data_IF_183494250356
#
_entry.id   IF_183494250356
#
_cell.length_a   1.000
_cell.length_b   1.000
_cell.length_c   1.000
_cell.angle_alpha   90.00
_cell.angle_beta   90.00
_cell.angle_gamma   90.00
#
_symmetry.space_group_name_H-M   'P 1'
#
loop_
_entity.id
_entity.type
_entity.pdbx_description
1 polymer ?
#
# COMPACT_ATOMS: atom_id res chain seq x y z
N UNK A 1 19.25 12.82 19.70
CA UNK A 1 19.42 12.34 20.95
C UNK A 1 18.82 11.52 21.44
N UNK A 2 17.42 12.02 22.11
CA UNK A 2 16.44 11.07 22.52
C UNK A 2 15.70 10.03 21.75
N UNK A 3 15.36 10.31 20.47
CA UNK A 3 14.51 9.10 19.55
C UNK A 3 15.67 8.23 19.38
N UNK A 4 16.93 8.77 18.74
CA UNK A 4 18.18 7.48 18.97
C UNK A 4 18.33 6.76 20.16
N UNK A 5 18.24 7.51 21.29
CA UNK A 5 18.53 6.54 22.37
C UNK A 5 17.69 5.44 22.58
N UNK A 6 16.19 5.80 21.89
CA UNK A 6 14.80 5.39 22.41
C UNK A 6 14.36 4.10 21.68
N UNK A 7 15.24 4.46 19.92
CA UNK A 7 14.50 3.90 19.34
C UNK A 7 13.35 3.44 18.52
N UNK A 8 12.35 4.95 19.33
CA UNK A 8 11.08 5.40 18.87
C UNK A 8 10.95 6.96 17.85
N UNK A 9 10.47 7.11 17.44
CA UNK A 9 9.93 8.10 16.24
C UNK A 9 8.94 9.13 17.30
N UNK A 10 9.21 10.09 18.09
CA UNK A 10 8.42 11.10 18.93
C UNK A 10 8.55 12.74 18.13
N UNK A 11 8.83 12.50 17.24
CA UNK A 11 8.54 13.99 16.41
C UNK A 11 8.27 13.62 14.75
N UNK A 12 7.39 14.35 14.70
CA UNK A 12 7.40 13.89 12.90
C UNK A 12 8.27 14.83 11.84
N UNK A 13 8.60 13.79 11.22
CA UNK A 13 10.14 14.28 10.56
C UNK A 13 9.63 14.82 8.85
N UNK A 14 9.71 15.48 8.04
CA UNK A 14 9.78 16.17 6.59
C UNK A 14 11.01 15.83 5.88
N UNK A 15 11.20 15.13 5.09
CA UNK A 15 12.20 14.48 3.86
C UNK A 15 11.37 15.04 2.42
N UNK A 16 12.28 15.17 1.40
CA UNK A 16 11.74 15.07 -0.27
C UNK A 16 12.61 14.31 -1.15
N UNK A 17 12.05 13.37 -1.80
CA UNK A 17 12.73 12.78 -2.74
C UNK A 17 12.07 12.72 -4.00
N UNK A 18 12.29 12.40 -4.95
CA UNK A 18 12.21 11.81 -6.34
C UNK A 18 11.95 10.97 -6.80
N UNK A 19 11.22 10.11 -7.61
CA UNK A 19 10.87 9.06 -8.29
C UNK A 19 10.32 9.03 -9.11
N UNK A 20 11.07 8.21 -10.27
CA UNK A 20 10.41 8.20 -11.16
C UNK A 20 10.43 6.86 -11.98
N UNK A 21 9.75 5.95 -10.86
CA UNK A 21 9.53 4.20 -10.78
C UNK A 21 10.85 3.91 -11.02
N UNK A 22 10.39 2.37 -10.24
CA UNK A 22 11.33 1.61 -10.30
C UNK A 22 12.17 1.11 -11.22
N UNK A 23 10.66 1.31 -12.66
CA UNK A 23 11.39 0.48 -14.28
C UNK A 23 11.86 2.14 -15.00
N UNK A 24 11.87 3.10 -14.41
CA UNK A 24 11.97 4.21 -14.68
C UNK A 24 10.87 4.20 -15.60
N UNK A 25 9.34 3.78 -15.50
CA UNK A 25 8.58 4.50 -16.31
C UNK A 25 7.56 5.49 -16.07
N UNK A 26 8.02 6.06 -15.24
CA UNK A 26 7.07 7.56 -14.39
C UNK A 26 7.72 8.81 -15.02
N UNK A 27 7.29 10.28 -15.59
CA UNK A 27 8.13 11.13 -15.08
C UNK A 27 8.38 11.23 -13.83
N UNK A 28 9.53 12.44 -13.77
CA UNK A 28 10.12 12.64 -12.17
C UNK A 28 8.87 12.74 -11.46
N UNK A 29 8.67 12.35 -10.46
CA UNK A 29 7.67 12.82 -9.25
C UNK A 29 8.19 13.51 -8.08
N UNK A 30 7.83 14.23 -7.64
CA UNK A 30 8.51 14.80 -6.50
C UNK A 30 7.45 14.13 -5.33
N UNK A 31 8.26 13.48 -4.21
CA UNK A 31 7.53 13.41 -3.00
C UNK A 31 7.65 14.01 -1.94
N UNK A 32 7.21 14.59 -1.28
CA UNK A 32 7.00 15.01 0.52
C UNK A 32 6.67 13.89 1.10
N UNK A 33 7.42 13.27 2.35
CA UNK A 33 7.03 12.54 2.91
C UNK A 33 7.34 13.06 4.73
N UNK A 34 6.39 13.09 5.00
CA UNK A 34 6.22 12.82 6.43
C UNK A 34 5.67 11.93 7.51
N UNK A 35 7.13 11.79 7.68
CA UNK A 35 7.54 10.31 8.75
C UNK A 35 6.62 10.87 10.31
N UNK A 36 5.40 9.83 10.45
CA UNK A 36 4.81 10.35 11.79
C UNK A 36 5.00 9.02 12.84
N UNK A 37 4.80 9.62 13.99
CA UNK A 37 5.07 8.99 14.98
C UNK A 37 3.86 7.62 15.44
N UNK A 38 4.25 6.58 15.34
CA UNK A 38 3.63 5.49 15.57
C UNK A 38 3.14 5.09 17.42
N UNK A 39 2.87 6.02 18.10
CA UNK A 39 3.03 5.70 19.40
C UNK A 39 2.44 6.63 19.82
N UNK A 40 0.63 6.38 20.81
CA UNK A 40 0.07 6.69 21.34
C UNK A 40 0.00 8.13 22.05
N UNK A 41 1.01 8.09 22.82
CA UNK A 41 1.74 9.08 23.31
C UNK A 41 1.87 10.38 22.64
N UNK A 42 2.20 10.09 21.21
CA UNK A 42 2.33 11.37 20.16
C UNK A 42 1.31 11.52 19.10
N UNK A 43 -0.50 11.52 19.49
CA UNK A 43 -1.25 11.09 18.59
C UNK A 43 -2.11 12.72 18.18
N UNK A 44 -1.43 13.83 19.00
CA UNK A 44 -1.44 15.12 18.63
C UNK A 44 -0.52 15.82 17.40
N UNK A 45 0.39 14.86 17.31
CA UNK A 45 1.62 15.00 16.29
C UNK A 45 1.16 14.26 14.59
N UNK A 46 0.72 12.87 14.81
CA UNK A 46 0.20 12.20 14.10
C UNK A 46 -1.64 12.91 13.53
N UNK A 47 -2.44 13.60 14.23
CA UNK A 47 -3.20 14.42 13.53
C UNK A 47 -2.87 15.85 12.88
N UNK A 48 -2.35 16.36 13.56
CA UNK A 48 -1.36 17.56 12.56
C UNK A 48 -1.07 17.26 11.45
N UNK A 49 -0.04 16.34 11.06
CA UNK A 49 0.17 15.69 10.09
C UNK A 49 -0.52 15.05 8.89
N UNK A 50 -1.86 14.32 9.55
CA UNK A 50 -2.86 13.84 8.58
C UNK A 50 -3.86 15.40 8.15
N UNK A 51 -3.67 16.28 8.79
CA UNK A 51 -4.21 17.60 8.48
C UNK A 51 -3.68 18.13 6.60
N UNK A 52 -2.56 17.58 6.62
CA UNK A 52 -1.91 18.34 5.82
C UNK A 52 -1.16 17.72 4.89
N UNK A 53 -1.44 16.07 5.38
CA UNK A 53 -0.87 15.37 4.19
C UNK A 53 -1.91 14.92 2.65
N UNK A 54 -1.91 14.92 1.45
CA UNK A 54 -2.57 14.90 0.39
C UNK A 54 -3.32 13.39 0.52
N UNK A 55 -2.42 11.95 0.89
CA UNK A 55 -2.53 10.53 1.17
C UNK A 55 -1.54 10.29 2.60
N UNK A 56 -2.13 8.94 2.71
CA UNK A 56 -0.93 8.14 3.85
C UNK A 56 -1.02 6.84 3.44
N UNK A 57 0.49 6.52 3.49
CA UNK A 57 0.55 4.52 3.32
C UNK A 57 1.13 4.67 4.88
N UNK A 58 -0.22 3.75 5.06
CA UNK A 58 -0.35 2.60 6.68
C UNK A 58 0.58 1.36 6.76
N UNK A 59 1.43 1.59 7.64
CA UNK A 59 2.27 0.33 7.77
C UNK A 59 1.76 -0.72 8.80
N UNK A 60 1.81 -1.39 8.56
CA UNK A 60 1.75 -2.76 9.51
C UNK A 60 2.28 -3.82 9.44
N UNK A 61 2.72 -5.11 10.35
CA UNK A 61 3.46 -5.86 10.64
C UNK A 61 2.76 -6.79 10.46
N UNK A 62 3.49 -7.58 9.53
CA UNK A 62 2.72 -8.85 8.71
C UNK A 62 2.43 -9.60 10.22
N UNK A 63 3.12 -10.12 11.70
CA UNK A 63 3.46 -11.08 12.57
C UNK A 63 2.30 -10.15 13.40
N UNK A 64 2.30 -9.13 13.96
CA UNK A 64 1.07 -8.24 14.64
C UNK A 64 0.33 -8.07 14.20
N UNK A 65 -0.51 -7.80 13.29
CA UNK A 65 -1.57 -7.48 12.21
C UNK A 65 -2.14 -6.27 12.93
N UNK A 66 -3.51 -5.77 13.19
CA UNK A 66 -4.42 -4.22 13.42
C UNK A 66 -3.89 -4.63 14.72
N UNK A 67 -3.00 -3.31 15.54
CA UNK A 67 -3.04 -3.41 16.79
C UNK A 67 -3.91 -1.86 17.04
N UNK A 68 -4.41 -2.33 18.24
CA UNK A 68 -4.86 -0.94 19.28
C UNK A 68 -4.84 0.10 18.91
N UNK A 69 -3.62 0.78 18.91
CA UNK A 69 -3.40 1.92 17.94
C UNK A 69 -2.86 2.79 16.71
N UNK A 70 -2.92 1.04 16.52
CA UNK A 70 -3.72 1.26 14.22
C UNK A 70 -5.32 1.65 14.41
N UNK A 71 -6.34 1.50 15.21
CA UNK A 71 -7.50 1.61 15.04
C UNK A 71 -7.46 2.89 15.65
N UNK A 72 -6.96 3.29 16.46
CA UNK A 72 -7.01 5.12 16.85
C UNK A 72 -6.28 6.05 15.97
N UNK A 73 -5.25 5.87 14.99
CA UNK A 73 -4.89 6.39 13.82
C UNK A 73 -5.83 6.32 12.63
N UNK A 74 -6.61 5.27 12.50
CA UNK A 74 -7.32 4.76 11.60
C UNK A 74 -8.23 6.03 11.71
N UNK A 75 -9.18 5.85 13.10
CA UNK A 75 -9.86 6.85 12.63
C UNK A 75 -9.46 8.11 13.17
N UNK A 76 -8.36 8.54 12.78
CA UNK A 76 -7.89 10.01 12.87
C UNK A 76 -8.01 10.41 11.65
N UNK A 77 -7.77 8.94 10.34
CA UNK A 77 -7.36 9.30 8.96
C UNK A 77 -8.70 8.98 8.26
N UNK A 78 -9.73 8.60 9.24
CA UNK A 78 -11.21 8.86 8.71
C UNK A 78 -12.27 9.93 9.17
N UNK A 79 -11.72 10.78 9.83
CA UNK A 79 -12.08 12.40 10.40
C UNK A 79 -11.40 13.47 9.29
N UNK A 80 -9.97 12.93 9.21
CA UNK A 80 -9.80 14.13 7.74
C UNK A 80 -9.85 13.80 6.35
N UNK A 81 -10.50 12.89 6.02
CA UNK A 81 -10.55 12.04 4.91
C UNK A 81 -9.71 11.53 4.23
N UNK A 82 -8.50 11.12 4.67
CA UNK A 82 -7.23 11.08 3.53
C UNK A 82 -7.76 10.11 3.00
N UNK A 83 -7.06 10.37 1.76
CA UNK A 83 -6.91 8.38 1.07
C UNK A 83 -5.44 8.02 1.55
N UNK A 84 -5.80 6.44 1.43
CA UNK A 84 -5.22 6.01 2.13
C UNK A 84 -4.68 4.37 1.26
N UNK A 85 -3.06 3.92 1.32
CA UNK A 85 -3.27 2.51 1.32
C UNK A 85 -2.25 1.76 2.66
N UNK A 86 -2.43 1.02 2.26
CA UNK A 86 -1.37 -0.34 3.68
C UNK A 86 -0.64 -1.11 3.31
N UNK A 87 0.81 -0.96 3.54
CA UNK A 87 2.19 -2.05 3.28
C UNK A 87 2.13 -2.96 4.54
N UNK A 88 2.11 -4.30 4.35
CA UNK A 88 2.35 -4.73 5.28
C UNK A 88 3.85 -5.33 5.17
N UNK A 89 4.43 -5.04 6.76
CA UNK A 89 6.14 -4.69 6.38
C UNK A 89 6.16 -6.00 6.87
N UNK A 90 7.75 -6.62 7.34
CA UNK A 90 8.00 -7.47 7.83
C UNK A 90 7.78 -8.81 7.34
N UNK A 91 7.48 -8.91 6.41
CA UNK A 91 7.00 -10.33 5.68
C UNK A 91 8.14 -11.54 6.02
N UNK A 92 9.59 -10.90 6.77
CA UNK A 92 10.66 -11.63 6.74
C UNK A 92 10.58 -12.21 8.47
N UNK A 93 9.79 -12.01 9.02
CA UNK A 93 9.66 -11.87 10.65
C UNK A 93 8.40 -13.67 10.57
N UNK A 94 8.98 -14.01 11.58
CA UNK A 94 8.25 -15.73 11.97
C UNK A 94 6.59 -15.11 12.49
N UNK A 95 5.63 -15.78 11.94
CA UNK A 95 4.07 -15.42 12.09
C UNK A 95 3.64 -14.53 11.26
N UNK A 96 4.52 -13.99 9.86
CA UNK A 96 4.08 -13.29 8.65
C UNK A 96 2.90 -14.20 8.36
N UNK A 97 1.92 -13.12 8.16
CA UNK A 97 0.68 -13.82 7.44
C UNK A 97 -0.29 -12.58 6.76
N UNK A 98 0.26 -12.27 5.36
CA UNK A 98 0.05 -11.54 4.51
C UNK A 98 -1.84 -11.09 4.85
N UNK A 99 -2.61 -12.20 4.30
CA UNK A 99 -3.61 -12.30 4.04
C UNK A 99 -4.61 -12.75 5.73
N UNK A 100 -4.18 -12.92 6.60
CA UNK A 100 -4.55 -12.45 8.01
C UNK A 100 -4.65 -11.23 8.27
N UNK A 101 -3.85 -10.31 8.07
CA UNK A 101 -3.71 -8.90 8.16
C UNK A 101 -4.69 -8.25 7.33
N UNK A 102 -5.01 -8.70 6.32
CA UNK A 102 -5.69 -8.03 5.06
C UNK A 102 -6.79 -8.51 5.71
N UNK A 103 -7.51 -9.64 6.42
CA UNK A 103 -9.08 -9.97 6.82
C UNK A 103 -9.21 -8.97 8.49
N UNK A 104 -7.94 -8.45 8.84
CA UNK A 104 -8.03 -8.05 10.05
C UNK A 104 -7.98 -6.24 9.81
N UNK A 105 -7.78 -6.12 8.58
CA UNK A 105 -8.25 -4.36 8.12
C UNK A 105 -9.58 -4.68 7.92
N UNK A 106 -9.86 -5.41 7.46
CA UNK A 106 -11.76 -6.10 7.07
C UNK A 106 -12.69 -6.02 8.56
N UNK A 107 -11.95 -6.41 9.43
CA UNK A 107 -12.86 -7.16 10.65
C UNK A 107 -12.36 -6.28 11.78
N UNK A 108 -11.47 -5.79 11.64
CA UNK A 108 -11.38 -4.56 13.05
C UNK A 108 -11.50 -3.16 12.71
N UNK A 109 -11.05 -2.43 11.46
CA UNK A 109 -10.76 -1.18 10.92
C UNK A 109 -12.43 -1.13 10.18
N UNK A 110 -13.19 -1.65 9.41
CA UNK A 110 -14.05 -1.83 8.93
C UNK A 110 -13.95 -0.90 7.67
N UNK A 111 -12.94 -1.74 7.01
CA UNK A 111 -12.74 -0.70 5.40
C UNK A 111 -12.63 -2.30 4.40
N UNK A 112 -12.48 -2.07 3.68
CA UNK A 112 -12.57 -2.41 2.31
C UNK A 112 -11.21 -3.20 1.67
N UNK A 113 -10.52 -3.59 2.38
CA UNK A 113 -9.00 -4.29 1.94
C UNK A 113 -9.33 -4.55 0.39
N UNK A 114 -8.36 -4.25 -0.69
CA UNK A 114 -8.05 -5.24 -1.82
C UNK A 114 -6.77 -5.27 -2.18
N UNK A 115 -6.17 -6.52 -1.72
CA UNK A 115 -4.73 -7.11 -2.16
C UNK A 115 -4.20 -6.60 -3.32
N UNK A 116 -3.32 -5.76 -3.61
CA UNK A 116 -2.72 -5.85 -5.07
C UNK A 116 -1.14 -6.21 -5.16
N UNK A 117 -1.28 -7.13 -4.62
CA UNK A 117 0.31 -8.06 -4.68
C UNK A 117 -0.13 -9.23 -3.28
N UNK A 118 0.34 -10.35 -3.61
CA UNK A 118 0.97 -11.42 -2.56
C UNK A 118 2.14 -11.75 -2.16
N UNK A 119 2.19 -12.22 -1.41
CA UNK A 119 3.90 -12.22 -1.10
C UNK A 119 4.07 -13.84 -1.67
N UNK A 120 5.51 -14.01 -2.09
CA UNK A 120 6.07 -15.61 -2.39
C UNK A 120 6.66 -15.46 -1.59
N UNK A 121 6.30 -16.97 -0.55
CA UNK A 121 6.42 -17.41 0.79
C UNK A 121 6.58 -16.41 1.53
N UNK A 122 6.89 -17.19 3.16
CA UNK A 122 6.47 -16.13 4.18
C UNK A 122 7.83 -16.23 5.14
N UNK A 123 8.42 -15.24 6.33
CA UNK A 123 9.32 -15.33 7.07
C UNK A 123 10.71 -15.44 6.61
N UNK A 124 11.58 -16.53 6.78
CA UNK A 124 13.00 -16.50 6.40
C UNK A 124 12.42 -17.20 4.99
N UNK A 125 11.55 -17.73 3.98
CA UNK A 125 11.11 -18.16 2.66
C UNK A 125 10.49 -16.98 1.88
N UNK A 126 10.55 -15.78 2.54
CA UNK A 126 9.75 -14.73 1.71
C UNK A 126 10.87 -14.79 0.76
N UNK A 127 10.28 -14.32 -0.67
CA UNK A 127 11.39 -14.57 -1.32
C UNK A 127 11.16 -12.89 -2.59
N UNK A 128 9.95 -12.54 -2.65
CA UNK A 128 9.47 -11.61 -3.38
C UNK A 128 8.18 -11.28 -3.52
N UNK A 129 7.58 -10.78 -4.35
CA UNK A 129 6.09 -10.19 -4.06
C UNK A 129 5.64 -10.63 -5.37
N UNK A 130 3.93 -10.70 -5.83
CA UNK A 130 3.53 -10.88 -7.29
C UNK A 130 2.56 -9.86 -7.27
N UNK A 131 2.66 -8.83 -8.49
CA UNK A 131 2.22 -7.98 -8.81
C UNK A 131 0.43 -8.57 -9.46
N UNK A 132 -0.39 -8.34 -8.85
CA UNK A 132 -1.55 -8.74 -9.08
C UNK A 132 -1.86 -7.90 -10.48
N UNK A 133 -1.96 -7.20 -10.71
CA UNK A 133 -2.18 -6.20 -12.05
C UNK A 133 -1.86 -6.54 -12.99
N UNK A 134 -0.14 -6.88 -12.79
CA UNK A 134 0.55 -7.15 -14.04
C UNK A 134 0.73 -8.88 -14.51
N UNK A 135 -0.15 -9.61 -13.32
CA UNK A 135 -0.07 -10.98 -13.02
C UNK A 135 1.65 -11.48 -13.47
N UNK A 136 2.60 -10.64 -12.40
CA UNK A 136 3.86 -11.61 -12.72
C UNK A 136 4.54 -11.36 -11.33
N UNK A 137 5.37 -12.48 -11.19
CA UNK A 137 6.36 -12.11 -10.10
C UNK A 137 7.05 -10.92 -10.23
N UNK A 138 7.80 -10.21 -9.13
CA UNK A 138 8.62 -9.39 -9.01
C UNK A 138 9.99 -9.73 -8.10
N UNK A 139 10.74 -10.11 -8.86
CA UNK A 139 11.93 -10.67 -7.99
C UNK A 139 13.23 -10.25 -7.93
N UNK A 140 13.25 -9.30 -6.31
CA UNK A 140 14.30 -8.23 -6.33
C UNK A 140 15.90 -9.01 -6.19
N UNK A 141 16.71 -8.30 -6.78
CA UNK A 141 18.28 -8.57 -7.07
C UNK A 141 18.72 -8.02 -5.28
N UNK A 142 19.09 -9.75 -4.60
CA UNK A 142 19.75 -9.75 -3.49
C UNK A 142 20.92 -8.52 -3.71
N UNK A 143 21.84 -9.21 -4.39
CA UNK A 143 22.85 -8.54 -4.29
C UNK A 143 23.45 -6.90 -4.41
N UNK A 144 22.22 -6.05 -5.09
CA UNK A 144 22.32 -4.98 -4.84
C UNK A 144 20.93 -3.91 -3.87
N UNK A 145 20.85 -5.02 -3.07
CA UNK A 145 20.15 -4.19 -2.09
C UNK A 145 18.18 -4.02 -3.05
N UNK A 146 18.10 -4.91 -3.81
CA UNK A 146 16.99 -4.59 -4.56
C UNK A 146 16.69 -3.44 -5.49
N UNK A 147 17.99 -2.99 -6.00
CA UNK A 147 17.71 -1.65 -6.90
C UNK A 147 17.54 -2.59 -8.07
N UNK A 148 17.80 -3.22 -8.08
CA UNK A 148 17.53 -3.84 -9.79
C UNK A 148 16.78 -5.08 -9.96
N UNK A 149 15.57 -5.56 -10.39
CA UNK A 149 14.36 -6.45 -10.37
C UNK A 149 14.12 -7.14 -11.80
N UNK A 150 13.42 -8.31 -11.80
CA UNK A 150 13.39 -8.98 -12.91
C UNK A 150 11.80 -9.32 -12.69
N UNK A 151 10.43 -9.08 -13.99
CA UNK A 151 9.52 -9.65 -13.76
C UNK A 151 10.12 -11.19 -14.44
N UNK A 152 8.95 -11.96 -13.44
CA UNK A 152 9.43 -13.56 -13.54
C UNK A 152 7.68 -13.90 -13.73
N UNK A 153 7.55 -15.04 -14.15
CA UNK A 153 6.35 -16.15 -14.31
C UNK A 153 5.52 -16.37 -12.69
N UNK A 154 4.59 -16.49 -12.10
CA UNK A 154 3.85 -16.86 -11.32
C UNK A 154 4.14 -18.15 -10.82
N UNK A 155 4.44 -18.37 -9.97
CA UNK A 155 5.17 -19.36 -9.39
C UNK A 155 4.11 -20.76 -9.86
N UNK A 156 4.17 -21.48 -10.54
CA UNK A 156 3.16 -22.85 -10.73
C UNK A 156 1.52 -23.35 -9.41
N UNK A 157 2.33 -23.04 -8.34
CA UNK A 157 2.03 -23.34 -6.70
C UNK A 157 0.85 -22.33 -6.42
N UNK A 158 0.97 -21.09 -6.91
CA UNK A 158 0.45 -20.48 -6.70
C UNK A 158 -0.91 -19.38 -7.59
N UNK A 159 -0.77 -20.17 -8.86
CA UNK A 159 -1.47 -19.54 -10.17
C UNK A 159 -2.87 -19.13 -9.84
N UNK A 160 -3.56 -20.29 -9.26
CA UNK A 160 -4.40 -20.61 -8.74
C UNK A 160 -5.45 -19.51 -7.67
N UNK A 161 -4.51 -19.05 -6.79
CA UNK A 161 -4.72 -18.34 -5.93
C UNK A 161 -4.68 -16.52 -6.15
N UNK A 162 -3.92 -16.41 -7.23
CA UNK A 162 -2.97 -15.39 -7.85
C UNK A 162 -4.84 -14.70 -8.77
N UNK A 163 -5.00 -15.98 -9.42
CA UNK A 163 -6.33 -15.78 -10.61
C UNK A 163 -7.35 -15.78 -9.19
N UNK A 164 -7.62 -15.91 -8.35
CA UNK A 164 -8.84 -15.30 -7.39
C UNK A 164 -8.74 -14.15 -6.75
N UNK A 165 -7.33 -14.09 -6.74
CA UNK A 165 -6.79 -12.29 -5.68
C UNK A 165 -6.93 -11.01 -7.49
N UNK A 166 -6.68 -11.75 -8.13
CA UNK A 166 -6.84 -10.90 -9.09
C UNK A 166 -8.34 -10.63 -9.76
N UNK A 167 -8.95 -12.03 -9.90
CA UNK A 167 -10.45 -11.28 -10.17
C UNK A 167 -11.13 -10.68 -9.37
N UNK A 168 -10.80 -10.39 -7.74
CA UNK A 168 -11.38 -9.92 -6.80
C UNK A 168 -10.89 -8.25 -7.19
N UNK A 169 -9.60 -8.18 -7.37
CA UNK A 169 -9.10 -6.93 -7.64
C UNK A 169 -9.97 -6.38 -9.02
N UNK A 170 -10.06 -6.58 -9.56
CA UNK A 170 -10.26 -6.62 -11.12
C UNK A 170 -12.11 -6.02 -11.11
N UNK A 171 -13.02 -7.31 -10.08
CA UNK A 171 -14.49 -6.53 -9.46
C UNK A 171 -14.03 -4.94 -8.50
N UNK A 172 -13.09 -4.97 -7.68
CA UNK A 172 -13.04 -3.65 -7.07
C UNK A 172 -12.94 -2.71 -8.02
N UNK A 173 -12.01 -2.92 -9.17
CA UNK A 173 -11.77 -2.26 -10.31
C UNK A 173 -13.14 -1.82 -11.39
N UNK A 174 -13.76 -2.37 -11.31
CA UNK A 174 -14.92 -2.73 -11.70
C UNK A 174 -16.02 -1.42 -11.32
N UNK A 175 -16.11 -1.64 -10.31
CA UNK A 175 -17.23 -0.95 -9.53
C UNK A 175 -16.85 0.59 -8.99
N UNK A 176 -15.87 0.81 -9.82
CA UNK A 176 -15.66 2.41 -9.76
C UNK A 176 -16.43 3.42 -10.35
N UNK A 177 -17.01 3.04 -11.62
CA UNK A 177 -18.60 3.45 -12.20
C UNK A 177 -19.10 2.65 -13.37
N UNK A 178 -20.29 2.83 -13.83
CA UNK A 178 -21.02 1.96 -14.49
C UNK A 178 -20.47 1.43 -15.60
N UNK A 179 -19.72 2.19 -16.46
CA UNK A 179 -19.18 1.88 -17.74
C UNK A 179 -18.14 1.08 -17.28
N UNK A 180 -16.84 0.96 -16.87
CA UNK A 180 -16.03 -0.34 -16.10
C UNK A 180 -16.64 -1.34 -15.81
N UNK A 181 -18.12 -1.44 -14.86
CA UNK A 181 -18.62 -2.25 -14.28
C UNK A 181 -19.16 -3.07 -15.87
N UNK A 182 -20.08 -2.71 -16.50
CA UNK A 182 -21.03 -2.51 -18.08
C UNK A 182 -19.79 -3.78 -18.58
N UNK A 183 -18.71 -2.65 -18.94
CA UNK A 183 -17.37 -4.14 -19.24
C UNK A 183 -17.14 -4.86 -18.85
N UNK A 184 -17.08 -5.03 -17.54
CA UNK A 184 -16.57 -6.21 -16.96
C UNK A 184 -17.44 -7.30 -17.49
N UNK A 185 -18.57 -7.04 -17.14
CA UNK A 185 -19.57 -7.81 -16.87
C UNK A 185 -20.49 -8.75 -18.86
N UNK A 186 -19.85 -7.91 -19.75
CA UNK A 186 -20.01 -8.31 -20.87
C UNK A 186 -18.70 -8.79 -21.36
N UNK A 187 -17.62 -8.39 -21.52
CA UNK A 187 -16.07 -8.71 -21.88
C UNK A 187 -15.21 -9.97 -20.82
N UNK A 188 -15.55 -9.91 -19.75
CA UNK A 188 -15.22 -11.00 -18.51
C UNK A 188 -13.51 -10.01 -17.74
N UNK A 189 -13.39 -8.75 -18.75
CA UNK A 189 -12.01 -8.35 -18.29
C UNK A 189 -11.79 -7.37 -18.49
N UNK A 190 -10.73 -6.43 -17.98
CA UNK A 190 -10.87 -5.28 -17.82
C UNK A 190 -8.95 -4.96 -17.68
N UNK A 191 -8.43 -3.88 -18.91
CA UNK A 191 -6.96 -3.56 -19.45
C UNK A 191 -6.66 -3.82 -18.01
N UNK A 192 -4.72 -3.34 -18.29
CA UNK A 192 -4.08 -2.99 -17.23
C UNK A 192 -4.34 -1.35 -16.80
N UNK A 193 -4.65 -0.18 -18.08
CA UNK A 193 -5.25 0.80 -17.37
C UNK A 193 -6.49 1.20 -16.64
N UNK A 194 -7.03 0.29 -17.27
CA UNK A 194 -8.41 0.66 -16.46
C UNK A 194 -8.57 0.07 -15.16
N UNK A 195 -7.85 -0.86 -15.49
CA UNK A 195 -8.04 -1.64 -13.47
C UNK A 195 -7.01 -0.54 -12.88
N UNK A 196 -6.44 0.08 -12.85
CA UNK A 196 -5.51 1.08 -12.24
C UNK A 196 -5.98 2.54 -12.21
N UNK A 197 -7.08 2.74 -13.56
CA UNK A 197 -7.94 3.85 -12.64
C UNK A 197 -9.31 3.36 -11.93
N UNK A 198 -9.91 2.46 -12.61
CA UNK A 198 -10.98 2.06 -11.34
C UNK A 198 -10.42 2.09 -9.53
N UNK A 199 -9.58 1.66 -9.51
CA UNK A 199 -8.72 1.27 -8.16
C UNK A 199 -8.00 2.49 -7.99
N UNK A 200 -7.39 3.57 -8.73
CA UNK A 200 -7.47 5.24 -8.58
C UNK A 200 -8.67 5.68 -7.95
N UNK A 201 -9.35 5.81 -8.48
CA UNK A 201 -10.79 6.48 -8.58
C UNK A 201 -11.82 5.94 -6.77
N UNK A 202 -11.62 4.63 -6.60
CA UNK A 202 -12.08 4.60 -5.55
C UNK A 202 -10.99 4.53 -4.37
N UNK A 203 -9.64 4.91 -4.63
CA UNK A 203 -8.69 4.96 -3.43
C UNK A 203 -8.94 6.60 -2.86
N UNK A 204 -9.27 7.62 -4.03
CA UNK A 204 -9.41 8.88 -3.83
C UNK A 204 -10.28 9.02 -3.17
N UNK A 205 -11.52 8.21 -3.74
CA UNK A 205 -12.82 8.34 -2.83
C UNK A 205 -12.86 7.65 -1.49
N UNK A 206 -11.67 7.13 -0.57
CA UNK A 206 -11.78 6.70 0.23
C UNK A 206 -12.61 5.25 0.50
N UNK A 207 -13.20 4.57 -0.78
CA UNK A 207 -14.15 3.70 -0.71
C UNK A 207 -13.30 2.11 -0.69
N UNK A 208 -12.02 1.97 -0.75
CA UNK A 208 -11.12 0.89 -0.80
C UNK A 208 -10.09 1.33 -0.22
N UNK A 209 -9.37 0.25 0.20
CA UNK A 209 -7.82 0.57 0.43
C UNK A 209 -6.62 -0.18 -0.08
N UNK A 210 -6.14 0.16 -0.78
CA UNK A 210 -4.99 -0.99 -1.50
C UNK A 210 -4.03 -1.76 -0.16
N UNK A 211 -3.63 -2.89 -0.67
CA UNK A 211 -3.07 -3.48 0.15
C UNK A 211 -1.77 -4.10 -0.31
N UNK A 212 -0.50 -3.59 -0.23
CA UNK A 212 1.24 -4.26 -0.55
C UNK A 212 1.62 -5.04 0.73
N UNK A 213 2.45 -5.88 0.21
CA UNK A 213 3.43 -6.63 1.02
C UNK A 213 4.58 -6.33 0.83
N UNK A 214 5.61 -6.57 1.64
CA UNK A 214 7.30 -6.85 1.51
C UNK A 214 7.97 -6.83 2.58
N UNK A 215 9.23 -6.98 2.74
CA UNK A 215 10.42 -6.34 3.85
C UNK A 215 10.96 -5.20 3.56
N UNK A 216 10.96 -4.44 4.18
CA UNK A 216 11.67 -3.17 4.00
C UNK A 216 13.31 -3.41 4.66
N UNK A 217 13.49 -4.61 5.40
CA UNK A 217 14.86 -5.22 6.10
C UNK A 217 15.31 -5.97 5.35
N UNK A 218 14.76 -7.02 4.24
CA UNK A 218 15.31 -7.62 3.39
C UNK A 218 14.99 -6.12 2.21
N UNK A 219 14.59 -5.38 1.91
CA UNK A 219 15.07 -4.30 0.88
C UNK A 219 13.86 -4.73 -0.41
N UNK A 220 12.90 -5.36 -0.19
CA UNK A 220 12.16 -6.32 -0.76
C UNK A 220 10.40 -5.83 -0.93
N UNK A 221 10.10 -5.33 -1.91
CA UNK A 221 8.05 -4.62 -2.04
C UNK A 221 8.46 -2.77 -1.90
N UNK A 222 9.29 -2.23 -1.01
CA UNK A 222 9.14 -0.62 -0.65
C UNK A 222 9.57 -0.28 -1.81
N UNK A 223 9.79 -0.49 -3.70
CA UNK A 223 10.15 -0.10 -4.45
C UNK A 223 8.41 -0.24 -4.96
N UNK A 224 7.93 -1.32 -4.87
CA UNK A 224 6.86 -1.44 -5.58
C UNK A 224 5.51 -0.51 -4.64
N UNK A 225 5.79 -0.50 -3.62
CA UNK A 225 4.96 0.64 -2.78
C UNK A 225 5.15 1.84 -3.41
N UNK A 226 6.61 2.53 -3.55
CA UNK A 226 6.87 3.89 -4.00
C UNK A 226 6.06 3.75 -5.47
N UNK A 227 6.01 3.03 -6.60
CA UNK A 227 5.49 2.87 -7.50
C UNK A 227 3.78 3.14 -7.32
N UNK A 228 2.85 2.31 -6.26
CA UNK A 228 1.74 2.11 -6.30
C UNK A 228 1.04 3.59 -5.55
N UNK A 229 2.10 4.21 -4.70
CA UNK A 229 2.14 5.63 -4.24
C UNK A 229 1.77 6.94 -5.21
N UNK A 230 2.54 6.44 -6.07
CA UNK A 230 2.25 7.80 -7.51
C UNK A 230 1.14 7.01 -8.59
N UNK A 231 0.97 6.00 -8.28
CA UNK A 231 -0.36 5.18 -9.26
C UNK A 231 -1.48 5.59 -8.73
N UNK A 232 -1.39 5.64 -7.54
CA UNK A 232 -3.09 5.19 -6.43
C UNK A 232 -3.09 6.44 -5.23
N UNK A 233 -2.27 7.22 -4.84
CA UNK A 233 -2.05 8.12 -4.08
C UNK A 233 -2.60 9.81 -4.94
N UNK A 234 -3.17 10.54 -4.20
CA UNK A 234 -3.83 11.85 -4.69
C UNK A 234 -2.49 12.66 -4.78
N UNK A 235 -2.34 13.61 -6.31
CA UNK A 235 -1.64 14.46 -6.11
C UNK A 235 -2.37 15.65 -5.31
N UNK A 236 -1.43 17.15 -4.76
CA UNK A 236 -1.70 18.10 -4.20
C UNK A 236 -3.36 18.70 -5.05
N UNK A 237 -3.39 18.46 -6.25
CA UNK A 237 -4.54 19.16 -6.80
C UNK A 237 -5.97 18.17 -6.75
N UNK A 238 -5.92 16.73 -6.44
CA UNK A 238 -7.02 15.83 -6.23
C UNK A 238 -7.40 15.82 -4.48
N UNK A 239 -6.81 16.92 -3.81
CA UNK A 239 -7.21 16.91 -2.16
C UNK A 239 -8.25 18.60 -2.60
N UNK A 240 -9.10 17.92 -1.23
CA UNK A 240 -9.58 19.09 -0.58
C UNK A 240 -8.83 20.17 0.00
N UNK A 241 -8.78 21.90 -0.55
CA UNK A 241 -8.25 22.36 -0.07
C UNK A 241 -8.11 23.02 1.31
N UNK A 242 -7.00 22.49 2.32
CA UNK A 242 -6.80 22.75 3.44
C UNK A 242 -7.34 24.40 4.32
N UNK A 243 -8.78 24.19 5.12
CA UNK A 243 -8.88 25.77 5.57
C UNK A 243 -8.03 25.81 6.65
N UNK A 244 -7.36 26.67 6.47
CA UNK A 244 -6.53 27.86 7.70
C UNK A 244 -7.52 27.82 9.12
N UNK A 245 -6.92 27.67 9.95
CA UNK A 245 -7.55 28.70 11.39
C UNK A 245 -7.45 29.92 11.44
#
# INVERSE_FOLDING_TARGET
EQEQERGITITSAATTCFWSGMDQQFPEHRVNIIDTPGHVDFTIEVERSLRVLDGAVVVLCASSGVQPQTETVWRQANKYEVPRMVFVNKMDRAGADFLAVVNQIKTRLAAVPVPIQLPIGAEDEFKGVIDLVKMKAINWNEDDMGMTFTYDPIPEDMVDECEEYHNELVEAAAEASEELMEKYLEEGALTEAEIKQGLRARTLANEIVLCACGSAFKNKGVQAVLDAVIEFLPSPTEVKAINGI
#
